data_IF_191640744874
#
_entry.id   IF_191640744874
#
_cell.length_a   1.000
_cell.length_b   1.000
_cell.length_c   1.000
_cell.angle_alpha   90.00
_cell.angle_beta   90.00
_cell.angle_gamma   90.00
#
_symmetry.space_group_name_H-M   'P 1'
#
loop_
_entity.id
_entity.type
_entity.pdbx_description
1 polymer ?
#
# COMPACT_ATOMS: atom_id res chain seq x y z
N UNK A 1 6.22 2.37 -39.75
CA UNK A 1 4.81 1.84 -39.62
C UNK A 1 4.82 2.19 -38.17
N UNK A 2 5.65 1.85 -37.16
CA UNK A 2 5.69 2.34 -35.78
C UNK A 2 5.45 3.70 -35.05
N UNK A 3 5.93 4.60 -35.78
CA UNK A 3 5.84 5.97 -35.66
C UNK A 3 4.11 7.04 -35.24
N UNK A 4 2.93 6.84 -36.37
CA UNK A 4 1.98 6.86 -36.29
C UNK A 4 1.10 6.69 -34.95
N UNK A 5 1.27 5.48 -34.52
CA UNK A 5 0.55 4.93 -33.60
C UNK A 5 1.27 5.32 -32.02
N UNK A 6 1.95 5.55 -31.68
CA UNK A 6 2.88 5.50 -30.66
C UNK A 6 2.46 7.73 -30.64
N UNK A 7 2.98 8.23 -31.88
CA UNK A 7 2.16 9.75 -31.83
C UNK A 7 0.69 9.78 -31.22
N UNK A 8 0.33 8.95 -31.93
CA UNK A 8 -1.61 8.92 -31.20
C UNK A 8 -2.17 8.29 -29.90
N UNK A 9 -1.10 7.57 -29.31
CA UNK A 9 -1.50 6.93 -27.47
C UNK A 9 -0.69 8.58 -27.24
N UNK A 10 0.54 9.02 -27.07
CA UNK A 10 0.87 10.56 -26.72
C UNK A 10 0.02 11.75 -27.06
N UNK A 11 -1.00 11.79 -28.05
CA UNK A 11 -1.69 12.90 -28.08
C UNK A 11 -3.44 12.38 -27.16
N UNK A 12 -3.09 11.13 -27.14
CA UNK A 12 -4.87 10.78 -26.44
C UNK A 12 -4.44 10.69 -24.62
N UNK A 13 -3.05 10.36 -24.29
CA UNK A 13 -2.77 10.86 -22.96
C UNK A 13 -2.83 12.48 -22.34
N UNK A 14 -1.75 12.92 -23.45
CA UNK A 14 -2.28 14.17 -23.02
C UNK A 14 -3.47 15.16 -23.01
N UNK A 15 -4.88 14.19 -23.64
CA UNK A 15 -5.78 15.41 -23.53
C UNK A 15 -6.31 14.83 -22.20
N UNK A 16 -6.29 13.11 -22.13
CA UNK A 16 -7.06 12.95 -20.86
C UNK A 16 -5.89 13.95 -19.78
N UNK A 17 -4.89 13.96 -19.35
CA UNK A 17 -4.28 14.66 -18.43
C UNK A 17 -4.94 16.17 -18.06
N UNK A 18 -5.40 16.68 -19.71
CA UNK A 18 -6.14 18.11 -19.14
C UNK A 18 -7.32 18.10 -18.92
N UNK A 19 -7.98 16.89 -19.14
CA UNK A 19 -9.54 16.73 -18.51
C UNK A 19 -9.31 16.55 -17.13
N UNK A 20 -8.55 15.78 -16.27
CA UNK A 20 -8.49 15.46 -14.92
C UNK A 20 -8.31 14.03 -15.12
N UNK A 21 -8.57 13.48 -16.18
CA UNK A 21 -8.58 11.90 -15.90
C UNK A 21 -7.52 11.51 -16.67
N UNK A 22 -6.98 10.01 -15.70
CA UNK A 22 -6.31 9.47 -15.40
C UNK A 22 -5.53 8.83 -16.66
N UNK A 23 -4.62 8.33 -17.03
CA UNK A 23 -4.06 8.19 -18.67
C UNK A 23 -4.86 6.73 -19.17
N UNK A 24 -5.35 5.78 -18.12
CA UNK A 24 -6.16 4.65 -18.09
C UNK A 24 -7.10 4.83 -18.44
N UNK A 25 -7.72 5.82 -18.71
CA UNK A 25 -9.28 5.94 -19.95
C UNK A 25 -8.99 5.77 -21.12
N UNK A 26 -7.86 5.04 -21.79
CA UNK A 26 -7.97 5.41 -22.68
C UNK A 26 -7.62 3.49 -23.12
N UNK A 27 -7.40 2.93 -22.20
CA UNK A 27 -7.11 1.46 -22.21
C UNK A 27 -8.27 0.12 -22.40
N UNK A 28 -9.43 1.23 -22.07
CA UNK A 28 -10.88 0.57 -22.07
C UNK A 28 -10.76 0.41 -23.63
N UNK A 29 -10.34 0.76 -24.64
CA UNK A 29 -11.13 0.91 -25.59
C UNK A 29 -10.30 0.04 -26.71
N UNK A 30 -9.23 -1.14 -26.25
CA UNK A 30 -8.88 -1.87 -26.67
C UNK A 30 -9.23 -3.43 -26.26
N UNK A 31 -10.27 -3.50 -27.19
CA UNK A 31 -10.53 -5.27 -27.38
C UNK A 31 -9.27 -6.08 -27.44
N UNK A 32 -8.77 -6.52 -26.93
CA UNK A 32 -8.05 -7.30 -26.71
C UNK A 32 -7.78 -8.38 -25.47
N UNK A 33 -8.74 -9.49 -25.43
CA UNK A 33 -9.29 -10.26 -24.45
C UNK A 33 -7.96 -10.83 -23.82
N UNK A 34 -6.66 -11.08 -24.60
CA UNK A 34 -5.34 -11.68 -24.31
C UNK A 34 -4.75 -10.63 -23.41
N UNK A 35 -5.40 -9.63 -23.22
CA UNK A 35 -4.40 -8.66 -22.22
C UNK A 35 -4.64 -8.05 -20.91
N UNK A 36 -6.55 -8.96 -20.79
CA UNK A 36 -6.84 -7.95 -19.32
C UNK A 36 -6.44 -8.69 -18.36
N UNK A 37 -5.22 -9.80 -18.00
CA UNK A 37 -5.46 -10.48 -16.42
C UNK A 37 -3.76 -9.43 -16.67
N UNK A 38 -3.04 -9.43 -17.18
CA UNK A 38 -1.88 -8.66 -16.55
C UNK A 38 -2.10 -7.44 -16.99
N UNK A 39 -2.52 -6.88 -17.71
CA UNK A 39 -3.45 -5.47 -17.21
C UNK A 39 -3.86 -5.14 -15.65
N UNK A 40 -4.47 -5.93 -15.58
CA UNK A 40 -5.22 -5.96 -14.17
C UNK A 40 -4.04 -6.21 -12.73
N UNK A 41 -3.42 -7.01 -13.09
CA UNK A 41 -2.15 -7.39 -12.31
C UNK A 41 -1.45 -6.00 -12.15
N UNK A 42 -0.69 -5.53 -13.36
CA UNK A 42 0.08 -4.25 -13.05
C UNK A 42 -0.50 -3.25 -12.42
N UNK A 43 -1.72 -2.77 -12.90
CA UNK A 43 -2.43 -1.68 -12.07
C UNK A 43 -2.84 -2.13 -10.28
N UNK A 44 -2.78 -3.20 -10.19
CA UNK A 44 -2.95 -3.98 -8.48
C UNK A 44 -1.24 -3.58 -7.59
N UNK A 45 -0.51 -4.28 -8.49
CA UNK A 45 1.05 -3.79 -8.19
C UNK A 45 1.43 -2.03 -8.60
N UNK A 46 1.15 -1.31 -9.00
CA UNK A 46 1.41 -0.09 -9.29
C UNK A 46 0.68 0.47 -7.75
N UNK A 47 -1.01 0.06 -7.46
CA UNK A 47 -1.65 0.72 -6.21
C UNK A 47 -1.13 0.37 -5.13
N UNK A 48 -0.10 -0.97 -5.10
CA UNK A 48 0.75 -1.54 -3.67
C UNK A 48 1.58 -1.05 -3.43
N UNK A 49 2.78 -0.80 -4.93
CA UNK A 49 4.01 0.03 -4.66
C UNK A 49 3.26 1.04 -3.94
N UNK A 50 2.33 2.46 -4.62
CA UNK A 50 2.01 3.79 -3.94
C UNK A 50 1.46 3.24 -2.83
N UNK A 51 1.15 2.25 -1.96
CA UNK A 51 0.55 2.33 -0.84
C UNK A 51 1.60 1.83 -0.07
N UNK A 52 2.42 0.96 -0.29
CA UNK A 52 3.85 0.60 0.48
C UNK A 52 5.06 1.47 0.59
N UNK A 53 4.92 2.87 -0.64
CA UNK A 53 5.45 4.23 -0.11
C UNK A 53 5.36 4.85 0.97
N UNK A 54 3.89 4.93 1.66
CA UNK A 54 3.65 5.24 2.33
C UNK A 54 4.45 5.62 3.35
N UNK A 55 4.86 6.76 4.31
CA UNK A 55 5.92 7.28 5.27
C UNK A 55 7.50 6.45 4.78
N UNK A 56 7.65 7.09 3.90
CA UNK A 56 9.30 6.85 3.53
C UNK A 56 8.98 5.46 3.45
N UNK A 57 8.22 4.30 3.21
CA UNK A 57 8.41 3.01 2.65
C UNK A 57 8.36 2.40 3.93
N UNK A 58 7.71 0.84 3.46
CA UNK A 58 7.51 -0.25 4.86
C UNK A 58 8.79 -0.47 5.57
N UNK A 59 9.78 -0.43 5.65
CA UNK A 59 10.87 -0.25 6.61
C UNK A 59 11.39 0.87 6.97
N UNK A 60 10.49 1.74 7.00
CA UNK A 60 10.54 3.28 8.08
C UNK A 60 9.11 3.16 9.00
N UNK A 61 8.15 2.29 8.34
CA UNK A 61 6.52 2.16 9.26
C UNK A 61 7.13 2.46 10.69
N UNK A 62 7.45 1.22 11.31
CA UNK A 62 7.57 1.24 12.56
C UNK A 62 8.20 2.31 13.81
N UNK A 63 9.29 3.17 13.14
CA UNK A 63 9.62 4.72 13.45
C UNK A 63 8.63 5.59 13.45
N UNK A 64 7.77 5.50 11.95
CA UNK A 64 7.05 6.63 12.42
C UNK A 64 5.84 6.26 12.94
N UNK A 65 5.59 4.96 12.93
CA UNK A 65 4.22 4.45 13.80
C UNK A 65 4.53 5.08 14.83
N UNK A 66 5.52 4.72 15.82
CA UNK A 66 6.00 5.05 17.44
C UNK A 66 6.09 6.80 17.04
N UNK A 67 6.69 7.24 15.69
CA UNK A 67 7.09 9.01 16.25
C UNK A 67 5.15 9.77 16.32
N UNK A 68 4.14 9.18 14.98
CA UNK A 68 3.03 9.42 15.26
C UNK A 68 2.20 9.22 15.85
N UNK A 69 2.29 8.12 16.99
CA UNK A 69 1.82 8.20 18.15
C UNK A 69 1.60 8.74 18.92
N UNK A 70 3.32 9.34 19.56
CA UNK A 70 3.56 10.34 20.25
C UNK A 70 2.80 11.54 20.24
N UNK A 71 3.09 11.98 18.82
CA UNK A 71 2.42 13.28 18.40
C UNK A 71 0.38 13.32 18.59
N UNK A 72 0.23 12.33 17.97
CA UNK A 72 -0.77 11.92 18.25
C UNK A 72 -1.68 12.05 19.97
N UNK A 73 -0.65 11.14 20.82
CA UNK A 73 -1.29 11.89 22.56
C UNK A 73 -1.34 12.96 22.37
N UNK A 74 -0.17 13.37 22.00
CA UNK A 74 -0.43 15.24 22.61
C UNK A 74 -1.53 15.97 21.67
N UNK A 75 -2.36 16.12 20.78
CA UNK A 75 -2.50 17.08 19.88
C UNK A 75 -4.52 16.01 19.65
N UNK A 76 -4.66 15.00 19.13
CA UNK A 76 -6.23 15.01 18.62
C UNK A 76 -6.31 13.34 19.47
N UNK A 77 -5.36 12.45 20.14
CA UNK A 77 -5.87 11.55 21.03
C UNK A 77 -5.14 10.04 20.14
N UNK A 78 -6.09 9.34 20.78
CA UNK A 78 -5.85 7.54 20.02
C UNK A 78 -6.85 6.94 19.24
N UNK A 79 -7.90 7.93 19.08
CA UNK A 79 -8.61 6.92 17.81
C UNK A 79 -8.54 7.59 17.15
N UNK A 80 -8.27 9.21 16.40
CA UNK A 80 -7.78 9.35 15.60
C UNK A 80 -6.96 8.83 14.74
N UNK A 81 -5.97 8.68 15.61
CA UNK A 81 -4.86 8.09 14.85
C UNK A 81 -4.82 7.04 14.82
N UNK A 82 -5.81 5.62 15.22
CA UNK A 82 -5.97 4.80 15.20
C UNK A 82 -6.72 4.56 14.06
N UNK A 83 -7.70 5.10 13.63
CA UNK A 83 -8.56 5.35 12.66
C UNK A 83 -7.54 5.65 11.06
N UNK A 84 -6.60 6.67 11.32
CA UNK A 84 -5.66 6.75 10.19
C UNK A 84 -4.83 5.61 9.53
N UNK A 85 -4.26 4.69 10.70
CA UNK A 85 -3.84 3.39 10.90
C UNK A 85 -4.21 2.66 9.65
N UNK A 86 -5.32 2.59 10.60
CA UNK A 86 -6.55 0.82 10.70
C UNK A 86 -6.71 1.59 8.93
N UNK A 87 -7.09 2.28 8.25
CA UNK A 87 -8.03 2.47 7.10
C UNK A 87 -6.28 2.47 6.46
N UNK A 88 -5.86 2.79 6.66
CA UNK A 88 -4.42 1.91 5.43
C UNK A 88 -4.02 0.79 5.75
N UNK A 89 -4.16 -0.05 6.54
CA UNK A 89 -4.24 -1.58 6.81
C UNK A 89 -5.39 -2.25 5.82
N UNK A 90 -6.42 -1.46 5.77
CA UNK A 90 -7.76 -1.75 5.20
C UNK A 90 -6.99 -1.27 3.72
N UNK A 91 -6.97 -0.44 3.24
CA UNK A 91 -6.61 -0.35 1.89
C UNK A 91 -5.75 -1.24 1.66
N UNK A 92 -4.72 -1.93 2.09
CA UNK A 92 -3.46 -3.07 1.48
C UNK A 92 -4.00 -4.36 1.71
N UNK A 93 -5.38 -4.50 2.39
CA UNK A 93 -6.36 -5.91 2.64
C UNK A 93 -7.04 -5.62 1.52
N UNK A 94 -7.51 -4.54 1.05
CA UNK A 94 -8.50 -4.71 -0.24
C UNK A 94 -6.99 -4.83 -1.62
N UNK A 95 -6.39 -4.63 -1.46
CA UNK A 95 -5.28 -4.78 -2.55
C UNK A 95 -4.77 -6.32 -2.13
N UNK A 96 -4.72 -6.90 -0.98
CA UNK A 96 -4.69 -8.18 -1.32
C UNK A 96 -5.94 -8.78 -2.03
N UNK A 97 -7.19 -8.39 -1.39
CA UNK A 97 -8.27 -9.19 -1.86
C UNK A 97 -8.45 -9.68 -3.16
N UNK A 98 -7.96 -8.14 -4.05
CA UNK A 98 -8.14 -7.78 -5.55
C UNK A 98 -6.88 -8.67 -6.14
N UNK A 99 -5.74 -9.19 -5.74
CA UNK A 99 -5.18 -9.65 -5.77
C UNK A 99 -5.35 -11.27 -6.28
N UNK A 100 -5.90 -11.34 -5.14
CA UNK A 100 -6.83 -13.18 -4.78
C UNK A 100 -7.76 -13.31 -6.52
N UNK A 101 -8.36 -12.21 -6.21
CA UNK A 101 -9.91 -12.35 -7.37
C UNK A 101 -9.48 -12.24 -8.94
N UNK A 102 -7.96 -12.14 -9.37
CA UNK A 102 -7.20 -12.18 -10.36
C UNK A 102 -7.68 -13.94 -11.35
N UNK A 103 -8.81 -13.55 -11.52
CA UNK A 103 -9.52 -14.78 -12.39
C UNK A 103 -9.76 -14.86 -13.87
N UNK A 104 -9.22 -13.73 -14.25
CA UNK A 104 -8.73 -13.43 -15.64
C UNK A 104 -7.86 -14.62 -16.83
N UNK A 105 -8.24 -13.97 -18.35
CA UNK A 105 -7.68 -15.13 -19.17
C UNK A 105 -6.17 -14.84 -18.95
N UNK A 106 -5.13 -16.44 -18.87
CA UNK A 106 -3.82 -16.24 -18.99
C UNK A 106 -3.39 -15.44 -20.58
N UNK A 107 -2.13 -15.02 -20.09
CA UNK A 107 -1.14 -14.96 -21.34
C UNK A 107 -0.90 -16.35 -21.93
N UNK A 108 -1.19 -16.41 -23.44
CA UNK A 108 -1.01 -17.44 -24.18
C UNK A 108 0.95 -18.04 -23.73
N UNK A 109 1.30 -17.09 -24.01
CA UNK A 109 2.53 -17.41 -23.44
C UNK A 109 3.35 -18.03 -22.17
N UNK A 110 3.94 -19.11 -22.26
CA UNK A 110 4.10 -19.85 -20.98
C UNK A 110 4.79 -19.11 -19.88
N UNK A 111 5.80 -18.42 -20.61
CA UNK A 111 6.84 -17.92 -19.57
C UNK A 111 6.09 -16.37 -18.85
N UNK A 112 5.24 -15.78 -19.74
CA UNK A 112 4.68 -14.48 -18.90
C UNK A 112 3.64 -15.16 -18.05
N UNK A 113 3.26 -16.59 -17.38
CA UNK A 113 2.17 -17.29 -16.86
C UNK A 113 3.39 -17.20 -15.50
N UNK A 114 4.45 -17.98 -15.82
CA UNK A 114 5.35 -17.93 -14.72
C UNK A 114 5.64 -16.73 -13.96
N UNK A 115 5.94 -15.74 -14.82
CA UNK A 115 6.73 -14.37 -14.78
C UNK A 115 5.34 -13.67 -13.71
N UNK A 116 4.03 -13.80 -14.15
CA UNK A 116 2.76 -13.15 -13.40
C UNK A 116 2.77 -14.12 -12.05
N UNK A 117 2.52 -14.74 -12.10
CA UNK A 117 2.72 -16.01 -11.11
C UNK A 117 3.70 -15.71 -10.02
N UNK A 118 4.75 -15.82 -10.10
CA UNK A 118 5.92 -15.50 -9.43
C UNK A 118 5.88 -14.01 -8.82
N UNK A 119 5.75 -12.24 -9.96
CA UNK A 119 5.42 -11.03 -8.96
C UNK A 119 4.14 -11.22 -8.26
N UNK A 120 2.63 -12.12 -8.53
CA UNK A 120 2.05 -12.13 -7.91
C UNK A 120 2.22 -12.46 -6.27
N UNK A 121 2.81 -13.61 -6.64
CA UNK A 121 3.47 -14.36 -4.96
C UNK A 121 4.45 -13.51 -4.43
N UNK A 122 5.46 -12.62 -4.91
CA UNK A 122 5.79 -11.74 -4.08
C UNK A 122 5.39 -10.81 -3.81
N UNK A 123 4.30 -9.69 -4.47
CA UNK A 123 3.49 -8.76 -4.26
C UNK A 123 2.48 -9.53 -2.92
N UNK A 124 2.04 -10.76 -2.78
CA UNK A 124 0.93 -11.19 -1.55
C UNK A 124 2.07 -11.50 -0.96
N UNK A 125 3.26 -11.81 -0.99
CA UNK A 125 4.01 -11.79 0.61
C UNK A 125 4.55 -10.55 1.03
N UNK A 126 4.65 -9.32 0.36
CA UNK A 126 5.27 -8.11 0.74
C UNK A 126 3.69 -7.36 1.66
N UNK A 127 2.57 -7.47 0.72
CA UNK A 127 1.46 -6.83 1.45
C UNK A 127 1.05 -7.33 2.66
N UNK A 128 1.04 -9.23 2.51
CA UNK A 128 0.59 -10.04 3.84
C UNK A 128 1.86 -9.02 5.31
N UNK A 129 3.06 -8.94 4.83
CA UNK A 129 4.12 -8.53 5.83
C UNK A 129 3.72 -7.32 6.47
N UNK A 130 3.53 -6.62 5.59
CA UNK A 130 3.16 -4.80 5.75
C UNK A 130 2.11 -4.59 6.00
N UNK A 131 0.73 -5.08 5.88
CA UNK A 131 0.00 -5.49 7.03
C UNK A 131 0.23 -5.97 8.54
N UNK A 132 0.59 -6.98 8.30
CA UNK A 132 1.45 -7.48 9.84
C UNK A 132 1.61 -6.66 10.30
N UNK A 133 2.95 -5.39 9.76
CA UNK A 133 3.42 -5.00 10.59
C UNK A 133 2.58 -3.50 11.31
N UNK A 134 1.28 -3.39 10.29
CA UNK A 134 0.55 -2.38 10.85
C UNK A 134 -0.39 -2.78 11.98
N UNK A 135 -0.83 -4.30 12.17
CA UNK A 135 -1.55 -4.70 12.79
C UNK A 135 -0.60 -4.85 14.33
N UNK A 136 0.42 -5.37 14.14
CA UNK A 136 1.69 -5.69 15.37
C UNK A 136 1.47 -4.36 16.24
N UNK A 137 2.11 -3.33 15.14
CA UNK A 137 2.64 -2.14 15.84
C UNK A 137 1.43 -1.80 16.42
N UNK A 138 0.43 -1.20 15.65
CA UNK A 138 -0.84 -0.87 16.46
C UNK A 138 -1.32 -1.07 17.94
N UNK A 139 -1.36 -2.46 18.20
CA UNK A 139 -1.56 -3.26 18.98
C UNK A 139 -0.12 -3.07 20.24
N UNK A 140 1.27 -3.12 19.76
CA UNK A 140 2.15 -2.84 21.11
C UNK A 140 2.60 -1.47 21.52
N UNK A 141 2.37 -0.19 20.56
CA UNK A 141 2.72 0.75 20.65
C UNK A 141 1.95 1.37 22.24
N UNK A 142 0.98 1.52 22.35
CA UNK A 142 -0.30 1.80 23.39
C UNK A 142 0.90 1.16 24.18
N UNK A 143 0.49 0.09 25.03
CA UNK A 143 1.46 -1.06 25.55
C UNK A 143 2.62 -0.51 26.10
N UNK A 144 3.67 -0.45 25.31
CA UNK A 144 5.56 0.18 25.50
C UNK A 144 5.11 1.08 26.38
N UNK A 145 4.35 2.70 25.56
CA UNK A 145 4.18 3.46 26.72
C UNK A 145 3.87 3.53 28.03
N UNK A 146 2.58 2.63 28.26
CA UNK A 146 1.82 2.65 29.24
C UNK A 146 3.23 1.56 30.55
N UNK A 147 4.05 1.26 29.87
CA UNK A 147 4.89 0.48 30.85
C UNK A 147 6.41 1.39 31.04
N UNK A 148 6.57 2.67 30.05
CA UNK A 148 7.68 3.63 30.43
C UNK A 148 6.99 4.83 31.21
N UNK A 149 5.63 4.96 31.59
CA UNK A 149 5.42 6.05 32.29
C UNK A 149 5.27 5.37 33.48
N UNK A 150 4.81 4.13 33.68
CA UNK A 150 4.65 3.64 35.34
C UNK A 150 6.36 3.27 35.81
N UNK A 151 7.06 3.20 34.89
CA UNK A 151 8.74 3.24 35.21
C UNK A 151 9.37 4.77 36.24
N UNK A 152 9.01 5.24 35.31
CA UNK A 152 9.31 7.21 35.95
C UNK A 152 8.32 7.38 37.26
N UNK A 153 7.33 7.20 37.57
CA UNK A 153 6.83 7.11 38.49
C UNK A 153 7.44 6.53 39.82
N UNK A 154 8.35 5.30 39.59
CA UNK A 154 9.05 4.38 40.60
C UNK A 154 10.07 5.64 40.83
N UNK A 155 11.15 5.95 40.24
CA UNK A 155 12.48 6.51 40.19
C UNK A 155 12.06 7.97 41.14
N UNK A 156 11.17 8.67 40.89
CA UNK A 156 10.93 10.06 41.57
C UNK A 156 10.43 9.89 43.40
N UNK A 157 10.65 8.41 43.51
CA UNK A 157 9.99 8.65 45.25
C UNK A 157 11.44 8.09 45.89
N UNK A 158 12.45 8.40 45.72
CA UNK A 158 13.79 7.62 46.41
C UNK A 158 14.60 8.78 46.38
N UNK A 159 14.13 10.14 46.80
CA UNK A 159 15.32 11.21 47.54
C UNK A 159 14.78 12.14 47.92
N UNK A 160 14.75 12.07 48.83
CA UNK A 160 14.25 12.94 50.44
C UNK A 160 14.27 12.59 51.33
N UNK A 161 15.37 11.96 52.37
CA UNK A 161 16.03 12.20 53.31
C UNK A 161 17.15 12.95 53.99
#
# INVERSE_FOLDING_TARGET
>A
MATTEAHRLACDILRLLKEGKHPYAICNDLDSEEFEELGRFRVIEQQAVEWMSKWNGVACWAEWLEMSYNEAMKCYGFDEWFEEVWDHADKGRRLETRLFELHGTLPKEHYKVKELYRRATELVHLLAKAIALLEIQVALIPHKFSINQSQHFRTDNYGSD
#
